data_IF_964708577173
#
_entry.id   IF_964708577173
#
_cell.length_a   1.000
_cell.length_b   1.000
_cell.length_c   1.000
_cell.angle_alpha   90.00
_cell.angle_beta   90.00
_cell.angle_gamma   90.00
#
_symmetry.space_group_name_H-M   'P 1'
#
loop_
_entity.id
_entity.type
_entity.pdbx_description
1 polymer ?
#
# COMPACT_ATOMS: atom_id res chain seq x y z
N UNK A 1 21.26 20.83 0.52
CA UNK A 1 19.67 21.56 0.74
C UNK A 1 18.90 20.96 1.56
N UNK A 2 18.20 21.08 2.66
CA UNK A 2 16.95 20.03 3.01
C UNK A 2 15.63 20.78 2.45
N UNK A 3 14.51 19.80 1.90
CA UNK A 3 13.66 19.92 1.12
C UNK A 3 12.44 20.12 2.04
N UNK A 4 11.63 21.01 1.22
CA UNK A 4 10.39 20.96 1.94
C UNK A 4 9.26 19.64 1.59
N UNK A 5 9.31 19.15 2.12
CA UNK A 5 7.88 17.79 2.16
C UNK A 5 6.30 18.06 1.91
N UNK A 6 6.49 19.49 2.44
CA UNK A 6 4.75 20.15 2.44
C UNK A 6 4.58 20.55 0.86
N UNK A 7 5.62 21.33 0.33
CA UNK A 7 5.93 21.15 -0.93
C UNK A 7 6.01 20.49 -2.20
N UNK A 8 6.95 19.72 -2.31
CA UNK A 8 7.07 18.67 -3.03
C UNK A 8 6.30 17.16 -2.56
N UNK A 9 4.84 17.19 -3.49
CA UNK A 9 3.82 15.96 -2.80
C UNK A 9 4.59 14.69 -3.47
N UNK A 10 5.16 14.58 -4.59
CA UNK A 10 6.03 13.25 -5.05
C UNK A 10 7.39 12.66 -4.06
N UNK A 11 8.03 13.91 -3.87
CA UNK A 11 8.84 13.45 -2.51
C UNK A 11 8.17 12.55 -1.28
N UNK A 12 7.59 13.54 -0.87
CA UNK A 12 6.21 13.47 0.21
C UNK A 12 5.54 11.47 -0.01
N UNK A 13 5.06 11.51 -1.04
CA UNK A 13 4.42 9.50 -1.17
C UNK A 13 5.64 9.07 -0.56
N UNK A 14 6.93 9.31 -1.31
CA UNK A 14 8.07 8.33 -1.17
C UNK A 14 8.52 7.71 -0.12
N UNK A 15 8.79 9.02 1.02
CA UNK A 15 9.01 9.31 1.91
C UNK A 15 8.06 8.73 3.12
N UNK A 16 7.04 9.01 2.75
CA UNK A 16 5.53 8.32 4.10
C UNK A 16 5.33 6.78 3.20
N UNK A 17 5.52 6.73 2.19
CA UNK A 17 5.96 5.04 1.81
C UNK A 17 6.86 3.85 2.40
N UNK A 18 7.67 4.54 2.45
CA UNK A 18 8.77 3.91 3.62
C UNK A 18 8.56 4.08 4.97
N UNK A 19 8.02 5.04 5.56
CA UNK A 19 8.02 5.19 6.97
C UNK A 19 6.73 4.37 6.88
N UNK A 20 5.56 4.15 6.29
CA UNK A 20 4.57 3.04 6.55
C UNK A 20 5.34 1.44 6.11
N UNK A 21 6.02 1.42 5.63
CA UNK A 21 6.78 -0.31 5.80
C UNK A 21 7.37 -0.24 6.81
N UNK A 22 8.07 0.94 7.42
CA UNK A 22 8.80 0.64 8.34
C UNK A 22 7.80 0.21 9.89
N UNK A 23 6.94 1.38 9.72
CA UNK A 23 5.86 1.14 11.02
C UNK A 23 5.03 -0.10 10.85
N UNK A 24 4.06 -0.42 9.95
CA UNK A 24 3.53 -1.70 9.63
C UNK A 24 4.48 -3.15 10.10
N UNK A 25 5.91 -3.29 9.22
CA UNK A 25 6.69 -4.10 10.03
C UNK A 25 6.94 -4.04 11.79
N UNK A 26 6.86 -2.65 12.46
CA UNK A 26 6.91 -3.13 13.63
C UNK A 26 6.11 -3.56 14.28
N UNK A 27 4.75 -3.60 13.99
CA UNK A 27 3.35 -3.81 14.92
C UNK A 27 3.25 -5.06 14.31
N UNK A 28 3.78 -6.15 13.69
CA UNK A 28 3.25 -7.21 12.95
C UNK A 28 4.45 -8.17 12.99
N UNK A 29 4.40 -9.40 13.51
CA UNK A 29 5.59 -10.21 13.80
C UNK A 29 5.42 -11.11 12.52
N UNK A 30 6.77 -11.78 11.78
CA UNK A 30 6.68 -12.69 10.65
C UNK A 30 6.04 -12.15 9.22
N UNK A 31 6.48 -11.17 9.21
CA UNK A 31 5.97 -10.28 7.91
C UNK A 31 7.40 -9.71 6.70
N UNK A 32 6.82 -9.96 5.71
CA UNK A 32 7.42 -9.17 4.38
C UNK A 32 6.40 -8.14 4.07
N UNK A 33 6.96 -6.81 4.37
CA UNK A 33 6.35 -5.23 3.64
C UNK A 33 7.56 -5.14 2.38
N UNK A 34 6.62 -4.96 1.64
CA UNK A 34 7.18 -4.39 0.41
C UNK A 34 6.41 -3.22 -0.34
N UNK A 35 7.07 -1.99 -0.88
CA UNK A 35 6.65 -1.07 -2.06
C UNK A 35 6.57 -2.13 -3.23
N UNK A 36 5.29 -1.72 -4.03
CA UNK A 36 5.41 -2.75 -4.99
C UNK A 36 6.19 -2.41 -6.19
N UNK A 37 5.92 -0.40 -6.06
CA UNK A 37 7.38 0.14 -7.27
C UNK A 37 8.75 -0.48 -7.31
N UNK A 38 9.01 -0.62 -6.52
CA UNK A 38 10.49 -1.34 -5.98
C UNK A 38 10.64 -2.77 -6.83
N UNK A 39 9.83 -3.43 -7.59
CA UNK A 39 10.19 -4.93 -8.31
C UNK A 39 9.34 -4.68 -9.88
N UNK A 40 10.17 -5.52 -10.24
CA UNK A 40 9.56 -5.20 -12.23
C UNK A 40 8.35 -6.14 -11.87
N UNK A 41 8.00 -7.53 -10.90
CA UNK A 41 6.87 -7.98 -11.48
C UNK A 41 6.43 -8.76 -10.12
N UNK A 42 5.68 -9.19 -9.89
CA UNK A 42 5.63 -10.44 -8.43
C UNK A 42 6.39 -11.32 -8.19
N UNK A 43 6.26 -12.12 -9.55
CA UNK A 43 7.64 -12.89 -10.00
C UNK A 43 9.14 -12.76 -9.55
N UNK A 44 9.21 -11.91 -9.54
CA UNK A 44 10.80 -10.95 -9.34
C UNK A 44 10.57 -10.63 -7.72
N UNK A 45 9.95 -10.22 -7.28
CA UNK A 45 9.65 -10.34 -5.74
C UNK A 45 9.81 -11.77 -5.21
N UNK A 46 9.06 -12.52 -5.28
CA UNK A 46 8.97 -13.69 -4.97
C UNK A 46 10.06 -15.15 -5.32
N UNK A 47 11.07 -14.79 -6.44
CA UNK A 47 12.02 -15.23 -6.23
C UNK A 47 13.12 -14.58 -5.28
N UNK A 48 13.10 -12.75 -5.65
CA UNK A 48 14.24 -12.52 -4.98
C UNK A 48 14.23 -12.74 -3.23
N UNK A 49 12.90 -13.14 -2.81
CA UNK A 49 12.95 -13.06 -1.40
C UNK A 49 12.12 -14.61 -1.16
N UNK A 50 12.47 -15.36 -2.06
CA UNK A 50 12.04 -17.07 -1.44
C UNK A 50 10.69 -17.06 -0.84
N UNK A 51 9.99 -16.75 -1.85
CA UNK A 51 8.39 -16.47 -0.69
C UNK A 51 7.74 -17.97 -1.53
N UNK A 52 7.45 -18.65 -0.57
CA UNK A 52 6.40 -19.36 -0.97
C UNK A 52 4.72 -19.43 -1.21
N UNK A 53 4.17 -19.19 -2.15
CA UNK A 53 2.71 -18.83 -2.66
C UNK A 53 1.57 -20.33 -2.83
N UNK A 54 2.38 -20.98 -2.40
CA UNK A 54 1.43 -22.88 -2.63
C UNK A 54 0.59 -22.76 -2.05
N UNK A 55 -0.12 -22.01 -0.49
CA UNK A 55 -1.26 -21.82 0.00
C UNK A 55 -1.99 -20.38 -0.75
N UNK A 56 -2.12 -19.56 -1.78
CA UNK A 56 -2.41 -18.28 -1.75
C UNK A 56 -3.65 -19.11 -2.73
N UNK A 57 -4.15 -18.18 -3.28
CA UNK A 57 -5.33 -18.65 -4.23
C UNK A 57 -5.38 -18.53 -5.28
N UNK A 58 -5.64 -18.86 -6.40
CA UNK A 58 -5.07 -18.73 -7.89
C UNK A 58 -5.21 -17.43 -8.85
N UNK A 59 -6.51 -17.18 -8.54
CA UNK A 59 -6.98 -15.77 -8.64
C UNK A 59 -6.41 -14.68 -8.16
N UNK A 60 -6.05 -14.52 -6.21
CA UNK A 60 -4.97 -13.88 -6.00
C UNK A 60 -3.74 -13.60 -6.69
N UNK A 61 -3.07 -15.08 -6.68
CA UNK A 61 -1.90 -14.71 -7.67
C UNK A 61 -1.98 -14.14 -9.20
N UNK A 62 -2.93 -14.52 -9.81
CA UNK A 62 -3.11 -13.98 -11.07
C UNK A 62 -3.79 -12.42 -10.82
N UNK A 63 -4.19 -11.84 -9.86
CA UNK A 63 -4.04 -10.46 -9.31
C UNK A 63 -2.67 -9.71 -9.55
N UNK A 64 -2.10 -10.34 -8.61
CA UNK A 64 -0.77 -10.13 -8.15
C UNK A 64 0.19 -10.06 -9.28
N UNK A 65 0.31 -11.08 -10.23
CA UNK A 65 0.66 -10.93 -11.53
C UNK A 65 0.47 -9.94 -12.39
N UNK A 66 -0.42 -9.62 -12.66
CA UNK A 66 -0.79 -8.35 -13.50
C UNK A 66 -1.27 -7.05 -13.09
N UNK A 67 -1.20 -6.73 -11.58
CA UNK A 67 -1.90 -5.74 -10.71
C UNK A 67 -0.86 -5.34 -9.60
N UNK A 68 0.18 -6.01 -9.74
CA UNK A 68 0.48 -5.28 -8.18
C UNK A 68 1.27 -3.65 -7.85
N UNK A 69 1.46 -3.16 -9.22
CA UNK A 69 1.63 -1.61 -9.16
C UNK A 69 0.36 -0.64 -9.12
N UNK A 70 -0.81 -1.71 -8.89
CA UNK A 70 -2.12 -0.70 -8.56
C UNK A 70 -2.57 -0.28 -7.06
N UNK A 71 -1.76 -1.23 -5.92
CA UNK A 71 -1.89 -0.72 -4.79
C UNK A 71 -0.05 -0.22 -4.46
N UNK A 72 -0.01 0.59 -3.20
CA UNK A 72 1.20 1.34 -3.00
C UNK A 72 2.06 0.37 -2.24
N UNK A 73 1.59 -0.41 -1.24
CA UNK A 73 2.43 -1.87 -0.70
C UNK A 73 1.86 -2.79 -0.22
N UNK A 74 2.63 -4.28 -0.01
CA UNK A 74 1.98 -5.23 -0.16
C UNK A 74 2.78 -6.25 0.90
N UNK A 75 1.61 -6.84 2.00
CA UNK A 75 2.35 -7.31 3.18
C UNK A 75 2.21 -9.12 2.75
N UNK A 76 3.52 -9.76 3.00
CA UNK A 76 3.24 -11.17 3.17
C UNK A 76 3.25 -11.98 4.47
N UNK A 77 2.47 -11.86 5.09
CA UNK A 77 2.57 -12.86 6.10
C UNK A 77 2.34 -14.13 6.18
N UNK A 78 3.77 -14.90 7.33
CA UNK A 78 4.22 -15.88 6.98
C UNK A 78 3.69 -16.50 8.05
N UNK A 79 3.70 -18.32 7.67
CA UNK A 79 2.98 -18.96 9.01
C UNK A 79 4.87 -18.98 9.91
N UNK A 80 5.69 -19.20 8.91
CA UNK A 80 7.07 -19.03 9.61
C UNK A 80 7.89 -18.51 9.10
N UNK A 81 9.00 -17.90 9.56
CA UNK A 81 10.66 -17.10 8.57
C UNK A 81 11.09 -17.94 7.90
N UNK A 82 11.44 -19.45 8.42
CA UNK A 82 12.34 -20.40 7.63
C UNK A 82 11.92 -20.78 6.16
N UNK A 83 10.01 -21.87 6.35
CA UNK A 83 9.79 -21.97 5.12
C UNK A 83 9.05 -21.13 4.58
N UNK A 84 9.22 -19.27 4.49
CA UNK A 84 8.47 -18.84 4.09
C UNK A 84 7.63 -18.63 3.14
N UNK A 85 6.50 -19.40 3.72
CA UNK A 85 5.38 -20.06 3.61
C UNK A 85 4.24 -18.71 3.87
N UNK A 86 3.75 -18.25 2.73
CA UNK A 86 2.60 -17.21 2.89
C UNK A 86 1.25 -17.80 3.45
N UNK A 87 1.03 -17.62 4.46
CA UNK A 87 -0.05 -18.02 5.54
C UNK A 87 -1.79 -16.32 4.75
N UNK A 88 -0.96 -15.34 4.36
CA UNK A 88 -2.12 -13.96 4.08
C UNK A 88 -1.23 -13.33 3.52
N UNK A 89 -2.30 -12.50 2.91
CA UNK A 89 -1.78 -11.45 2.16
C UNK A 89 -2.92 -10.54 2.43
N UNK A 90 -1.92 -8.70 3.30
CA UNK A 90 -2.50 -7.84 3.34
C UNK A 90 -1.84 -6.72 2.23
N UNK A 91 -2.69 -5.79 1.73
CA UNK A 91 -2.68 -5.10 0.80
C UNK A 91 -2.66 -3.22 2.10
N UNK A 92 -2.32 -2.44 1.45
CA UNK A 92 -2.17 -1.05 2.02
C UNK A 92 -2.03 -0.23 0.84
N UNK A 93 -2.99 1.10 1.16
CA UNK A 93 -2.55 2.55 0.13
C UNK A 93 -2.21 2.95 1.69
N UNK A 94 -1.13 4.21 1.07
CA UNK A 94 -0.20 5.01 1.71
C UNK A 94 -1.33 6.59 1.46
N UNK A 95 -1.83 7.67 2.36
CA UNK A 95 -2.08 8.63 1.82
C UNK A 95 -1.81 9.52 3.06
N UNK A 96 -1.36 10.68 2.55
CA UNK A 96 -0.86 12.12 3.41
C UNK A 96 -1.68 13.12 2.87
N UNK A 97 -1.77 13.73 4.15
CA UNK A 97 -2.74 14.91 4.19
C UNK A 97 -2.04 15.83 5.27
N UNK A 98 -2.04 17.48 5.15
CA UNK A 98 -1.73 18.40 6.07
C UNK A 98 -2.98 18.42 6.87
N UNK A 99 -2.93 18.84 8.26
CA UNK A 99 -3.66 18.60 9.14
C UNK A 99 -4.89 19.66 8.68
N UNK A 100 -4.58 20.88 8.08
CA UNK A 100 -5.27 22.04 7.71
C UNK A 100 -6.53 21.31 6.52
N UNK A 101 -6.11 20.34 5.96
CA UNK A 101 -7.02 19.91 4.72
C UNK A 101 -7.95 19.09 5.35
N UNK A 102 -9.36 19.07 5.77
CA UNK A 102 -10.61 18.14 6.03
C UNK A 102 -10.96 17.83 5.14
N UNK A 103 -10.71 17.55 3.87
CA UNK A 103 -11.54 16.64 3.13
C UNK A 103 -10.53 14.95 3.28
N UNK A 104 -12.03 14.23 2.70
CA UNK A 104 -11.35 12.62 2.70
C UNK A 104 -10.15 12.36 1.63
N UNK A 105 -10.21 11.24 1.05
CA UNK A 105 -9.25 10.53 0.75
C UNK A 105 -9.57 10.11 -0.76
N UNK A 106 -9.19 10.37 -1.65
CA UNK A 106 -9.58 10.14 -3.10
C UNK A 106 -9.00 8.83 -4.08
N UNK A 107 -9.50 7.76 -4.39
CA UNK A 107 -8.86 7.05 -5.06
C UNK A 107 -8.88 6.79 -6.32
N UNK A 108 -7.75 6.61 -7.22
CA UNK A 108 -8.11 6.52 -8.76
C UNK A 108 -8.83 5.58 -8.85
N UNK A 109 -9.53 5.14 -9.91
CA UNK A 109 -10.34 4.46 -10.38
C UNK A 109 -9.69 2.61 -10.41
N UNK A 110 -8.31 2.68 -11.16
CA UNK A 110 -7.93 1.36 -10.83
C UNK A 110 -7.35 0.99 -9.18
N UNK A 111 -6.80 1.40 -8.82
CA UNK A 111 -6.80 1.20 -7.54
C UNK A 111 -8.16 0.80 -6.67
N UNK A 112 -9.11 1.69 -6.84
CA UNK A 112 -10.60 1.32 -6.29
C UNK A 112 -10.67 0.36 -6.61
N UNK A 113 -11.10 -0.42 -8.02
CA UNK A 113 -11.33 -1.45 -8.83
C UNK A 113 -10.17 -2.59 -8.34
N UNK A 114 -8.87 -2.60 -7.87
CA UNK A 114 -8.29 -3.25 -7.47
C UNK A 114 -8.73 -3.55 -5.93
N UNK A 115 -9.10 -2.58 -5.18
CA UNK A 115 -9.25 -2.68 -3.99
C UNK A 115 -10.67 -3.71 -3.66
N UNK A 116 -11.42 -3.22 -4.61
CA UNK A 116 -12.99 -3.90 -4.39
C UNK A 116 -12.64 -5.55 -4.84
N UNK A 117 -11.41 -6.09 -5.84
CA UNK A 117 -11.40 -7.12 -5.99
C UNK A 117 -10.66 -8.00 -5.02
N UNK A 118 -9.84 -7.76 -4.59
CA UNK A 118 -9.26 -8.07 -3.30
C UNK A 118 -10.27 -8.06 -1.67
N UNK A 119 -10.85 -6.94 -2.07
CA UNK A 119 -12.16 -7.19 -0.51
C UNK A 119 -12.99 -8.68 -0.92
N UNK A 120 -13.18 -8.73 -2.10
CA UNK A 120 -14.32 -9.93 -2.19
C UNK A 120 -13.27 -11.12 -2.46
N UNK A 121 -12.19 -11.17 -2.36
CA UNK A 121 -10.87 -12.39 -2.66
C UNK A 121 -11.12 -11.95 -0.64
N UNK A 122 -11.44 -11.61 0.43
CA UNK A 122 -11.21 -11.54 1.81
C UNK A 122 -9.76 -11.40 2.40
N UNK A 123 -8.94 -10.55 0.80
CA UNK A 123 -7.87 -10.00 1.23
C UNK A 123 -8.10 -8.52 2.93
N UNK A 124 -7.03 -8.29 3.10
CA UNK A 124 -7.39 -7.52 4.11
C UNK A 124 -6.32 -6.24 3.47
N UNK A 125 -7.50 -4.94 3.36
CA UNK A 125 -6.89 -4.00 2.81
C UNK A 125 -7.38 -3.04 3.58
N UNK A 126 -5.72 -2.30 3.73
CA UNK A 126 -5.82 -1.11 4.93
C UNK A 126 -5.25 0.03 4.49
N UNK A 127 -5.42 1.11 5.00
CA UNK A 127 -5.32 3.03 4.39
C UNK A 127 -4.59 2.92 5.71
N UNK A 128 -3.29 3.65 5.23
CA UNK A 128 -2.28 4.20 6.08
C UNK A 128 -2.82 5.82 5.80
N UNK A 129 -2.88 6.21 7.04
CA UNK A 129 -3.50 7.94 6.95
C UNK A 129 -2.37 8.63 7.45
N UNK A 130 -1.26 9.60 7.13
CA UNK A 130 -0.06 10.16 7.54
C UNK A 130 -1.33 11.67 7.61
N UNK A 131 -1.51 12.19 8.73
CA UNK A 131 -1.53 13.71 8.70
C UNK A 131 0.13 14.61 9.23
N UNK A 132 0.27 15.56 8.59
CA UNK A 132 0.96 16.56 8.50
C UNK A 132 0.86 17.20 9.63
N UNK A 133 1.55 18.22 10.20
CA UNK A 133 1.32 19.16 11.16
C UNK A 133 2.17 20.20 10.39
N UNK A 134 2.29 21.64 11.21
CA UNK A 134 2.92 22.77 10.51
C UNK A 134 4.49 22.56 11.17
N UNK A 135 4.72 22.03 12.08
CA UNK A 135 6.07 21.55 12.78
C UNK A 135 6.64 20.34 12.76
N UNK A 136 6.21 19.52 11.07
CA UNK A 136 7.33 18.86 10.56
C UNK A 136 6.67 17.81 11.86
N UNK A 137 5.49 17.61 12.90
CA UNK A 137 5.31 16.30 13.26
C UNK A 137 4.47 15.68 12.16
N UNK A 138 4.19 14.37 12.72
CA UNK A 138 2.99 13.83 11.73
C UNK A 138 2.36 12.41 12.77
N UNK A 139 1.33 12.03 12.81
CA UNK A 139 0.23 11.43 13.31
C UNK A 139 -0.27 10.38 12.17
N UNK A 140 -0.08 8.85 12.10
CA UNK A 140 -0.22 7.98 11.38
C UNK A 140 -1.26 7.49 12.12
N UNK A 141 -2.25 6.61 10.87
CA UNK A 141 -3.28 5.73 11.42
C UNK A 141 -3.78 4.24 11.10
N UNK A 142 -4.24 3.43 11.20
CA UNK A 142 -3.97 1.96 10.04
C UNK A 142 -5.66 2.09 10.51
N UNK A 143 -6.23 2.12 8.81
CA UNK A 143 -8.10 2.31 9.06
C UNK A 143 -8.10 0.68 8.14
N UNK A 144 -9.34 0.19 8.44
CA UNK A 144 -9.77 -0.77 7.48
C UNK A 144 -10.33 0.13 6.09
N UNK A 145 -9.84 -0.05 4.73
CA UNK A 145 -10.42 0.87 3.82
C UNK A 145 -11.51 0.59 3.67
N UNK A 146 -12.71 1.50 3.70
CA UNK A 146 -13.96 1.39 3.41
C UNK A 146 -14.27 1.97 2.14
N UNK A 147 -14.72 1.38 0.96
CA UNK A 147 -14.65 2.22 -0.28
C UNK A 147 -15.77 3.06 -0.53
N UNK A 148 -16.58 3.07 -0.24
CA UNK A 148 -17.42 4.10 -0.08
C UNK A 148 -17.54 5.34 0.32
N UNK A 149 -16.39 5.49 1.56
CA UNK A 149 -15.49 6.78 1.91
C UNK A 149 -14.47 7.31 1.19
N UNK A 150 -14.17 6.92 -0.08
CA UNK A 150 -13.44 7.55 -1.34
C UNK A 150 -14.29 8.01 -2.42
N UNK A 151 -13.67 9.48 -2.69
CA UNK A 151 -13.76 9.76 -3.78
C UNK A 151 -13.64 9.39 -4.88
N UNK A 152 -14.01 8.46 -5.78
CA UNK A 152 -13.25 8.00 -7.12
C UNK A 152 -12.95 9.44 -8.66
N UNK A 153 -12.02 9.26 -8.45
CA UNK A 153 -11.41 10.36 -9.88
C UNK A 153 -10.63 9.76 -11.13
N UNK A 154 -11.23 9.91 -12.21
CA UNK A 154 -10.32 9.87 -13.35
C UNK A 154 -9.14 10.38 -13.09
N UNK A 155 -7.45 9.83 -13.95
CA UNK A 155 -6.85 10.41 -13.87
C UNK A 155 -7.03 11.82 -14.50
N UNK A 156 -6.91 12.84 -14.40
CA UNK A 156 -6.68 14.39 -15.05
C UNK A 156 -6.25 13.74 -16.33
N UNK A 157 -7.10 14.47 -17.15
CA UNK A 157 -6.77 14.81 -18.55
C UNK A 157 -5.20 15.44 -18.17
N UNK A 158 -4.02 14.97 -19.17
CA UNK A 158 -2.89 16.08 -19.71
C UNK A 158 -3.33 16.69 -20.46
N UNK A 159 -3.85 18.25 -20.01
CA UNK A 159 -3.70 19.51 -21.19
C UNK A 159 -2.11 19.01 -21.20
N UNK A 160 -1.77 18.71 -22.14
CA UNK A 160 -0.71 19.23 -23.44
C UNK A 160 -1.36 18.60 -24.70
#
# INVERSE_FOLDING_TARGET
MIKDLKKDVSRRAVVFEELARMLIRKEENNNFIFSTRSFDSFNDLCSRYKLDISLLDIELIDFLMNHLHSVDLVGFYLKDNDSRLIESVKMFEVKTKNHTNKSGFDLCFSSYDAYAFLKRKGVDVKLLSFVLFDDWHYSFNIYDINLESFKKYSRYKSTD
#
